data_IF_489550413310
#
_entry.id   IF_489550413310
#
_cell.length_a   1.000
_cell.length_b   1.000
_cell.length_c   1.000
_cell.angle_alpha   90.00
_cell.angle_beta   90.00
_cell.angle_gamma   90.00
#
_symmetry.space_group_name_H-M   'P 1'
#
loop_
_entity.id
_entity.type
_entity.pdbx_description
1 polymer ?
#
# COMPACT_ATOMS: atom_id res chain seq x y z
N UNK A 1 14.06 -3.09 14.76
CA UNK A 1 14.47 -1.84 13.66
C UNK A 1 13.63 -2.18 12.40
N UNK A 2 14.01 -3.63 12.03
CA UNK A 2 13.27 -4.02 10.28
C UNK A 2 12.44 -5.17 10.55
N UNK A 3 11.13 -4.97 10.85
CA UNK A 3 10.01 -5.93 11.12
C UNK A 3 9.79 -6.22 9.78
N UNK A 4 9.53 -6.24 8.92
CA UNK A 4 8.81 -6.74 7.98
C UNK A 4 9.76 -7.90 7.50
N UNK A 5 10.99 -7.33 7.13
CA UNK A 5 12.11 -8.01 6.28
C UNK A 5 12.85 -8.95 7.37
N UNK A 6 12.52 -9.27 8.55
CA UNK A 6 12.76 -9.75 9.79
C UNK A 6 11.85 -10.78 9.30
N UNK A 7 10.43 -10.45 9.26
CA UNK A 7 9.30 -11.41 9.30
C UNK A 7 9.28 -12.45 8.18
N UNK A 8 9.59 -11.82 6.88
CA UNK A 8 10.18 -12.37 5.74
C UNK A 8 11.11 -13.61 5.80
N UNK A 9 12.39 -13.10 6.28
CA UNK A 9 13.43 -13.83 6.60
C UNK A 9 13.09 -15.29 7.56
N UNK A 10 12.44 -14.90 8.33
CA UNK A 10 11.99 -16.33 9.23
C UNK A 10 10.76 -17.17 8.71
N UNK A 11 9.68 -16.59 7.85
CA UNK A 11 9.06 -17.26 7.37
C UNK A 11 9.64 -18.08 6.00
N UNK A 12 10.86 -17.79 5.66
CA UNK A 12 11.73 -18.59 4.50
C UNK A 12 12.17 -19.86 5.48
N UNK A 13 12.63 -19.36 6.77
CA UNK A 13 13.06 -20.07 7.50
C UNK A 13 12.62 -21.75 7.80
N UNK A 14 11.05 -20.97 8.42
CA UNK A 14 9.87 -21.58 9.04
C UNK A 14 9.30 -23.06 7.64
N UNK A 15 9.53 -22.51 6.39
CA UNK A 15 9.37 -23.08 5.14
C UNK A 15 10.41 -24.22 4.47
N UNK A 16 11.51 -24.23 5.79
CA UNK A 16 12.41 -25.13 5.60
C UNK A 16 13.46 -24.94 4.10
N UNK A 17 13.34 -23.07 3.62
CA UNK A 17 13.85 -22.96 2.39
C UNK A 17 15.48 -23.44 2.51
N UNK A 18 16.24 -22.79 3.48
CA UNK A 18 17.51 -22.63 3.44
C UNK A 18 18.32 -24.51 3.61
N UNK A 19 17.08 -25.47 3.96
CA UNK A 19 18.34 -27.07 4.12
C UNK A 19 18.97 -27.35 2.88
N UNK A 20 19.96 -27.62 2.78
CA UNK A 20 20.60 -28.11 1.68
C UNK A 20 21.02 -27.26 0.81
N UNK A 21 20.78 -26.05 0.95
CA UNK A 21 21.74 -24.67 0.19
C UNK A 21 23.20 -24.82 0.82
N UNK A 22 23.73 -24.37 -0.36
CA UNK A 22 25.51 -24.14 -0.18
C UNK A 22 25.59 -22.90 0.02
N UNK A 23 26.84 -22.58 1.15
CA UNK A 23 27.35 -21.36 0.92
C UNK A 23 28.46 -21.61 -0.04
N UNK A 24 28.07 -20.81 -1.35
CA UNK A 24 28.52 -20.97 -2.86
C UNK A 24 29.21 -19.82 -3.04
N UNK A 25 29.67 -18.50 -1.52
CA UNK A 25 30.76 -17.92 -2.82
C UNK A 25 30.82 -17.10 -1.21
N UNK A 26 32.30 -17.41 -1.20
CA UNK A 26 33.16 -17.14 0.07
C UNK A 26 34.39 -16.04 -0.78
N UNK A 27 34.81 -14.84 0.13
CA UNK A 27 35.16 -14.20 -0.15
C UNK A 27 36.35 -13.43 1.56
N UNK A 28 37.25 -12.72 1.21
CA UNK A 28 37.71 -11.77 2.40
C UNK A 28 36.70 -11.06 2.73
N UNK A 29 35.63 -10.47 2.30
CA UNK A 29 34.84 -9.71 3.06
C UNK A 29 33.38 -9.96 3.68
N UNK A 30 33.23 -11.54 3.44
CA UNK A 30 31.95 -11.91 3.16
C UNK A 30 32.20 -13.53 2.67
N UNK A 31 30.71 -14.17 3.69
CA UNK A 31 30.73 -15.65 3.43
C UNK A 31 29.05 -15.45 2.90
N UNK A 32 28.55 -16.08 1.67
CA UNK A 32 27.35 -16.02 0.95
C UNK A 32 26.37 -16.83 0.67
N UNK A 33 25.37 -17.12 0.71
CA UNK A 33 24.28 -18.22 -0.04
C UNK A 33 23.34 -17.79 -0.74
N UNK A 34 23.44 -18.13 -1.97
CA UNK A 34 22.31 -17.66 -3.21
C UNK A 34 20.88 -17.72 -2.80
N UNK A 35 20.52 -18.82 -1.84
CA UNK A 35 19.33 -19.26 -1.65
C UNK A 35 19.06 -20.72 -2.53
N UNK A 36 19.98 -21.07 -2.97
CA UNK A 36 19.71 -22.61 -3.79
C UNK A 36 20.83 -23.52 -3.26
N UNK A 37 19.84 -24.76 -3.70
CA UNK A 37 21.11 -25.89 -4.22
C UNK A 37 21.90 -26.11 -4.99
N UNK A 38 21.91 -25.45 -6.09
CA UNK A 38 22.59 -25.32 -7.06
C UNK A 38 23.58 -24.38 -7.37
N UNK A 39 23.36 -23.40 -6.64
CA UNK A 39 24.67 -22.11 -6.08
C UNK A 39 24.38 -20.89 -7.23
N UNK A 40 23.32 -21.23 -7.48
CA UNK A 40 22.47 -19.92 -8.70
C UNK A 40 21.24 -19.35 -7.68
N UNK A 41 21.40 -18.10 -8.10
CA UNK A 41 20.37 -17.49 -7.02
C UNK A 41 18.99 -17.65 -7.43
N UNK A 42 17.78 -18.23 -6.42
CA UNK A 42 16.74 -18.49 -6.75
C UNK A 42 15.70 -17.79 -6.70
N UNK A 43 15.35 -18.00 -8.27
CA UNK A 43 14.24 -16.69 -8.49
C UNK A 43 12.58 -17.25 -8.16
N UNK A 44 12.47 -18.34 -7.62
CA UNK A 44 11.14 -19.16 -7.54
C UNK A 44 10.35 -17.95 -6.31
N UNK A 45 11.20 -17.84 -5.23
CA UNK A 45 11.29 -17.06 -4.20
C UNK A 45 10.10 -15.43 -4.37
N UNK A 46 8.97 -15.23 -3.74
CA UNK A 46 8.56 -13.97 -4.24
C UNK A 46 9.39 -12.91 -3.62
N UNK A 47 9.23 -11.85 -4.03
CA UNK A 47 10.12 -10.55 -3.71
C UNK A 47 10.10 -10.26 -2.36
N UNK A 48 10.63 -9.15 -1.45
CA UNK A 48 10.10 -8.20 -0.67
C UNK A 48 10.82 -6.89 -0.40
N UNK A 49 10.68 -6.32 -0.07
CA UNK A 49 11.26 -4.77 -0.18
C UNK A 49 12.26 -4.96 1.19
N UNK A 50 13.15 -3.79 0.80
CA UNK A 50 14.22 -4.15 1.84
C UNK A 50 13.54 -2.55 2.72
N UNK A 51 14.28 -3.01 4.00
CA UNK A 51 14.20 -2.33 5.47
C UNK A 51 15.44 -1.92 5.84
N UNK A 52 15.66 -0.41 6.18
CA UNK A 52 16.90 0.31 6.85
C UNK A 52 16.59 0.89 8.09
N UNK A 53 17.79 0.58 9.05
CA UNK A 53 17.61 1.83 9.94
C UNK A 53 18.78 2.43 10.47
N UNK A 54 19.01 3.49 10.84
CA UNK A 54 20.08 4.38 11.35
C UNK A 54 21.22 3.39 12.23
N UNK A 55 20.82 2.88 12.80
CA UNK A 55 21.50 2.05 13.61
C UNK A 55 22.00 0.82 13.26
N UNK A 56 21.82 0.32 12.24
CA UNK A 56 22.32 -1.02 11.62
C UNK A 56 23.05 -1.01 10.29
N UNK A 57 24.25 -0.99 10.57
CA UNK A 57 25.50 -0.55 9.42
C UNK A 57 26.31 -2.02 9.45
N UNK A 58 26.76 -2.31 8.39
CA UNK A 58 28.02 -3.61 8.34
C UNK A 58 29.19 -2.90 9.12
N UNK A 59 29.43 -2.33 10.03
CA UNK A 59 30.40 -1.90 10.86
C UNK A 59 31.45 -2.79 11.31
N UNK A 60 31.10 -4.31 11.69
CA UNK A 60 31.95 -5.14 11.84
C UNK A 60 31.54 -6.83 11.16
N UNK A 61 32.61 -7.51 11.22
CA UNK A 61 32.20 -9.09 10.92
C UNK A 61 30.97 -9.44 11.81
N UNK A 62 30.40 -10.43 11.08
CA UNK A 62 29.31 -11.16 11.88
C UNK A 62 27.85 -10.78 11.50
N UNK A 63 27.78 -9.95 10.56
CA UNK A 63 26.52 -8.71 10.50
C UNK A 63 25.81 -10.10 9.69
N UNK A 64 25.12 -10.41 9.74
CA UNK A 64 24.32 -11.20 8.84
C UNK A 64 22.96 -9.95 7.93
N UNK A 65 23.24 -10.12 6.60
CA UNK A 65 22.70 -9.56 5.60
C UNK A 65 21.76 -9.91 4.62
N UNK A 66 21.18 -9.52 4.19
CA UNK A 66 20.24 -9.95 2.79
C UNK A 66 20.95 -9.61 1.49
N UNK A 67 20.99 -10.50 0.49
CA UNK A 67 21.59 -10.39 -1.00
C UNK A 67 20.80 -10.16 -1.93
N UNK A 68 20.84 -9.16 -2.70
CA UNK A 68 19.48 -9.09 -3.69
C UNK A 68 20.55 -8.38 -5.12
N UNK A 69 19.61 -8.50 -6.19
CA UNK A 69 20.12 -7.85 -7.64
C UNK A 69 19.66 -6.49 -7.80
N UNK A 70 18.51 -5.95 -7.26
CA UNK A 70 18.35 -4.47 -7.21
C UNK A 70 17.09 -4.51 -6.02
N UNK A 71 17.13 -3.06 -5.81
CA UNK A 71 16.16 -2.39 -4.95
C UNK A 71 15.00 -3.00 -4.60
N UNK A 72 14.43 -3.20 -3.69
CA UNK A 72 13.44 -4.57 -3.01
C UNK A 72 13.07 -5.80 -4.02
N UNK A 73 14.12 -6.49 -4.23
CA UNK A 73 14.17 -7.64 -4.49
C UNK A 73 14.76 -8.84 -3.72
N UNK A 74 14.53 -8.69 -2.49
CA UNK A 74 15.15 -9.41 -1.43
C UNK A 74 14.60 -10.89 -1.56
N UNK A 75 14.73 -11.76 -1.08
CA UNK A 75 14.39 -13.24 -1.23
C UNK A 75 15.60 -14.13 -0.50
N UNK A 76 15.67 -15.18 -0.74
CA UNK A 76 16.07 -16.60 0.03
C UNK A 76 17.76 -16.10 0.14
N UNK A 77 18.33 -15.18 -0.57
CA UNK A 77 19.92 -14.93 -0.58
C UNK A 77 20.10 -13.90 0.40
N UNK A 78 21.61 -14.07 1.08
CA UNK A 78 21.98 -13.92 2.46
C UNK A 78 23.24 -14.02 2.63
N UNK A 79 24.05 -12.77 3.46
CA UNK A 79 25.41 -13.42 3.47
C UNK A 79 25.82 -12.51 4.92
N UNK A 80 27.21 -13.28 5.35
CA UNK A 80 27.55 -12.73 6.71
C UNK A 80 29.06 -12.06 6.44
N UNK A 81 28.94 -11.12 7.12
CA UNK A 81 30.45 -10.10 6.93
C UNK A 81 31.23 -11.12 7.50
N UNK A 82 32.86 -10.91 6.92
CA UNK A 82 33.95 -11.65 7.46
C UNK A 82 35.12 -10.37 8.05
N UNK A 83 34.25 -8.89 7.44
CA UNK A 83 34.82 -7.85 7.91
C UNK A 83 33.68 -6.48 8.14
N UNK A 84 33.99 -5.52 8.78
CA UNK A 84 33.20 -4.08 7.76
C UNK A 84 33.05 -3.90 6.45
N UNK A 85 32.01 -3.83 6.14
CA UNK A 85 31.35 -3.89 4.93
C UNK A 85 30.35 -2.20 4.60
N UNK A 86 30.85 -0.92 4.82
CA UNK A 86 30.41 0.31 5.26
C UNK A 86 29.49 0.20 3.78
N UNK A 87 30.04 -0.16 2.37
CA UNK A 87 29.59 -0.02 1.23
C UNK A 87 28.52 -0.45 0.89
N UNK A 88 27.87 -1.24 1.85
CA UNK A 88 26.34 -2.54 1.83
C UNK A 88 25.38 -1.19 3.10
N UNK A 89 25.88 -0.30 3.78
CA UNK A 89 25.26 0.42 4.21
C UNK A 89 23.92 0.78 3.65
N UNK A 90 22.09 0.34 4.10
CA UNK A 90 21.20 1.16 3.25
C UNK A 90 21.55 0.45 1.92
N UNK A 91 21.87 0.00 1.38
CA UNK A 91 21.73 -1.02 0.22
C UNK A 91 21.20 -1.89 0.80
N UNK A 92 21.76 -2.97 1.19
CA UNK A 92 21.43 -4.70 2.20
C UNK A 92 20.78 -4.18 3.29
N UNK A 93 19.89 -5.07 3.28
CA UNK A 93 18.95 -5.10 4.82
C UNK A 93 19.52 -6.21 5.56
N UNK A 94 20.16 -5.51 6.74
CA UNK A 94 20.99 -6.47 7.61
C UNK A 94 19.32 -6.67 8.81
N UNK A 95 19.59 -8.17 8.94
CA UNK A 95 18.50 -9.05 9.47
C UNK A 95 18.78 -9.51 11.10
N UNK A 96 20.39 -9.76 11.13
CA UNK A 96 20.85 -10.23 12.41
C UNK A 96 22.61 -10.19 12.55
N UNK A 97 23.03 -10.36 13.99
CA UNK A 97 24.28 -10.68 14.25
C UNK A 97 25.01 -11.65 15.25
N UNK A 98 25.85 -12.08 14.37
CA UNK A 98 26.77 -13.71 15.15
C UNK A 98 26.98 -13.19 15.94
N UNK A 99 26.19 -14.11 17.24
CA UNK A 99 26.34 -14.24 18.60
C UNK A 99 27.10 -15.17 19.46
N UNK A 100 27.61 -15.94 18.57
CA UNK A 100 28.41 -17.50 18.72
C UNK A 100 28.54 -18.22 17.60
N UNK A 101 29.44 -19.28 17.82
CA UNK A 101 30.22 -20.12 16.36
C UNK A 101 31.20 -18.95 15.60
N UNK A 102 31.95 -18.09 16.32
CA UNK A 102 32.51 -17.15 15.60
C UNK A 102 33.93 -18.27 14.72
N UNK A 103 34.84 -19.18 15.78
CA UNK A 103 35.40 -20.31 15.21
C UNK A 103 34.76 -21.17 13.97
N UNK A 104 33.79 -21.44 13.84
CA UNK A 104 32.91 -21.84 12.71
C UNK A 104 33.03 -20.78 11.75
N UNK A 105 32.18 -19.88 11.90
CA UNK A 105 32.07 -18.70 10.55
C UNK A 105 34.05 -18.23 10.53
N UNK A 106 35.26 -18.42 10.73
CA UNK A 106 36.36 -18.04 10.78
C UNK A 106 36.88 -19.73 9.62
N UNK A 107 36.53 -20.99 10.18
CA UNK A 107 36.71 -21.92 9.63
C UNK A 107 36.19 -22.33 7.87
N UNK A 108 34.82 -21.84 7.75
CA UNK A 108 34.51 -21.34 6.42
C UNK A 108 35.00 -20.49 5.83
N UNK A 109 35.31 -19.47 5.81
CA UNK A 109 36.17 -18.10 5.70
C UNK A 109 37.32 -18.77 4.96
N UNK A 110 38.07 -19.66 6.07
CA UNK A 110 39.06 -20.46 5.65
C UNK A 110 39.35 -21.30 4.38
N UNK A 111 38.07 -21.95 3.74
CA UNK A 111 37.95 -22.89 3.00
C UNK A 111 38.88 -22.72 1.60
N UNK A 112 39.46 -23.80 0.81
CA UNK A 112 39.82 -23.72 -0.20
C UNK A 112 39.13 -23.39 -1.08
N UNK A 113 39.40 -22.35 -1.92
CA UNK A 113 38.24 -21.83 -3.01
C UNK A 113 38.99 -22.04 -4.45
N UNK A 114 38.16 -22.22 -5.39
CA UNK A 114 37.97 -22.59 -6.81
C UNK A 114 37.43 -21.27 -7.18
N UNK A 115 37.19 -21.00 -8.67
CA UNK A 115 36.98 -20.04 -9.27
C UNK A 115 35.33 -19.30 -8.70
N UNK A 116 35.80 -18.09 -8.62
CA UNK A 116 34.62 -17.21 -8.42
C UNK A 116 34.43 -17.19 -6.96
N UNK A 117 35.31 -17.82 -5.96
CA UNK A 117 35.04 -17.63 -4.24
C UNK A 117 34.06 -18.99 -4.12
N UNK A 118 33.70 -19.89 -5.14
CA UNK A 118 33.30 -21.30 -4.78
C UNK A 118 34.06 -22.21 -3.89
N UNK A 119 33.72 -22.73 -2.70
CA UNK A 119 34.17 -23.71 -2.11
C UNK A 119 34.38 -25.08 -2.97
N UNK A 120 35.91 -25.19 -3.05
CA UNK A 120 36.26 -26.94 -4.05
C UNK A 120 35.01 -27.87 -3.13
N UNK A 121 35.45 -27.83 -1.48
CA UNK A 121 34.66 -28.97 -1.14
C UNK A 121 33.55 -28.07 -0.73
N UNK A 122 31.97 -28.45 -1.33
CA UNK A 122 30.95 -27.69 -0.95
C UNK A 122 30.16 -28.25 0.81
N UNK A 123 30.15 -26.79 1.16
CA UNK A 123 29.72 -26.49 2.48
C UNK A 123 28.16 -26.18 2.31
N UNK A 124 27.46 -26.90 3.42
CA UNK A 124 26.26 -27.19 2.80
C UNK A 124 25.42 -26.46 4.43
N UNK A 125 24.34 -25.84 4.40
CA UNK A 125 23.37 -25.55 5.24
C UNK A 125 22.67 -27.11 5.49
N UNK A 126 22.73 -27.56 6.60
CA UNK A 126 22.11 -29.21 6.89
C UNK A 126 20.72 -28.56 7.35
N UNK A 127 20.88 -27.65 8.34
CA UNK A 127 19.28 -26.99 8.23
C UNK A 127 19.59 -25.58 9.06
N UNK A 128 18.60 -24.85 9.65
CA UNK A 128 18.31 -23.28 10.30
C UNK A 128 16.89 -23.68 11.04
N UNK A 129 17.12 -23.18 12.12
CA UNK A 129 15.99 -23.28 13.38
C UNK A 129 16.14 -21.95 14.02
N UNK A 130 14.54 -21.44 14.40
CA UNK A 130 14.36 -20.56 15.28
C UNK A 130 14.75 -21.31 16.69
N UNK A 131 15.40 -19.96 17.16
CA UNK A 131 15.84 -20.79 18.52
C UNK A 131 15.11 -19.42 19.97
N UNK A 132 14.73 -19.63 20.86
CA UNK A 132 14.57 -18.69 21.92
C UNK A 132 15.82 -18.43 22.90
N UNK A 133 16.75 -18.01 22.58
CA UNK A 133 17.69 -17.63 23.59
C UNK A 133 17.16 -16.48 24.91
N UNK A 134 17.20 -17.38 26.09
CA UNK A 134 17.00 -16.75 27.01
C UNK A 134 18.47 -16.29 27.84
N UNK A 135 19.92 -17.32 27.25
CA UNK A 135 21.04 -17.13 28.30
C UNK A 135 22.09 -16.12 27.57
N UNK A 136 21.90 -16.16 26.15
CA UNK A 136 22.72 -14.94 25.96
C UNK A 136 22.09 -13.92 25.77
N UNK A 137 22.79 -12.79 25.24
CA UNK A 137 22.62 -11.24 25.26
C UNK A 137 23.55 -10.46 24.57
N UNK A 138 23.14 -9.61 23.02
CA UNK A 138 23.62 -8.89 22.75
C UNK A 138 23.54 -7.00 23.27
N UNK A 139 24.56 -6.58 23.53
CA UNK A 139 25.10 -5.54 23.85
C UNK A 139 25.15 -4.40 22.76
N UNK A 140 24.39 -3.45 22.17
CA UNK A 140 24.25 -3.04 21.20
C UNK A 140 24.86 -1.53 22.27
N UNK A 141 26.15 -1.04 21.59
CA UNK A 141 26.96 0.54 22.25
C UNK A 141 27.01 1.06 20.60
N UNK A 142 26.46 2.85 21.38
CA UNK A 142 26.11 3.36 19.91
C UNK A 142 26.57 4.77 20.31
N UNK A 143 27.89 5.56 19.58
CA UNK A 143 28.44 6.67 20.03
C UNK A 143 27.05 7.76 19.03
N UNK A 144 27.46 8.85 19.70
CA UNK A 144 26.53 9.94 18.96
C UNK A 144 27.67 10.70 17.31
N UNK A 145 27.30 10.67 16.14
CA UNK A 145 27.93 11.02 15.21
C UNK A 145 29.29 11.51 15.28
N UNK A 146 29.80 11.57 14.60
CA UNK A 146 31.27 12.61 14.69
C UNK A 146 32.37 12.74 16.03
N UNK A 147 31.63 11.88 17.18
CA UNK A 147 32.40 11.78 18.96
C UNK A 147 33.80 10.84 18.61
N UNK A 148 34.79 11.24 19.08
CA UNK A 148 35.63 10.80 19.59
C UNK A 148 36.08 10.38 21.22
N UNK A 149 36.69 9.62 21.61
CA UNK A 149 37.27 8.95 22.75
C UNK A 149 36.93 7.99 23.57
N UNK A 150 37.16 7.28 24.63
CA UNK A 150 36.79 6.33 24.87
C UNK A 150 35.81 6.79 26.12
N UNK A 151 35.04 5.44 26.70
CA UNK A 151 33.91 5.04 27.79
C UNK A 151 34.63 3.77 28.15
N UNK A 152 34.62 3.79 29.85
CA UNK A 152 34.33 2.56 30.34
C UNK A 152 32.38 1.98 30.64
N UNK A 153 32.39 1.11 30.20
CA UNK A 153 31.47 0.58 30.44
C UNK A 153 31.42 -0.74 31.20
N UNK A 154 30.32 -0.79 31.99
CA UNK A 154 30.20 -1.61 33.39
C UNK A 154 29.00 -2.32 33.17
N UNK A 155 29.18 -3.93 32.83
CA UNK A 155 27.73 -4.43 32.42
C UNK A 155 27.72 -5.44 33.81
N UNK A 156 26.35 -5.60 34.64
CA UNK A 156 26.54 -6.08 35.43
C UNK A 156 25.18 -6.90 35.28
N UNK A 157 25.74 -8.72 35.31
CA UNK A 157 24.38 -9.23 35.17
C UNK A 157 24.16 -9.65 36.62
N UNK A 158 22.35 -10.43 36.85
CA UNK A 158 22.06 -10.16 37.99
C UNK A 158 21.14 -11.62 37.87
N UNK A 159 21.07 -12.63 38.67
CA UNK A 159 20.52 -13.50 38.45
C UNK A 159 19.34 -13.89 39.32
N UNK A 160 18.36 -14.71 39.07
CA UNK A 160 16.95 -14.92 39.96
C UNK A 160 17.04 -15.05 40.96
N UNK A 161 18.16 -14.56 41.99
CA UNK A 161 18.84 -14.71 43.24
C UNK A 161 19.50 -13.80 43.66
N UNK A 162 19.60 -13.34 43.03
CA UNK A 162 19.74 -12.13 43.24
C UNK A 162 21.68 -12.04 43.50
N UNK A 163 22.26 -13.00 43.07
CA UNK A 163 23.74 -12.84 42.38
C UNK A 163 24.19 -12.07 41.30
N UNK A 164 25.38 -11.70 41.47
CA UNK A 164 25.79 -10.58 40.79
C UNK A 164 27.08 -11.08 39.49
N UNK A 165 27.49 -10.83 39.05
CA UNK A 165 28.53 -10.49 37.98
C UNK A 165 28.57 -9.42 37.99
N UNK A 166 29.84 -9.14 37.97
CA UNK A 166 30.11 -7.26 36.82
C UNK A 166 31.21 -7.74 35.82
N UNK A 167 31.45 -7.38 34.81
CA UNK A 167 32.50 -7.01 33.93
C UNK A 167 32.99 -5.91 33.72
N UNK A 168 33.72 -4.87 33.59
CA UNK A 168 34.31 -3.53 33.17
C UNK A 168 34.75 -3.90 31.63
N UNK A 169 34.65 -2.65 30.85
CA UNK A 169 35.68 -2.98 29.88
C UNK A 169 35.51 -1.35 28.92
N UNK A 170 36.80 -0.62 28.42
CA UNK A 170 36.57 0.23 27.80
C UNK A 170 36.28 -0.08 26.17
N UNK A 171 35.34 0.70 26.26
CA UNK A 171 34.89 1.31 24.47
C UNK A 171 36.31 2.67 23.91
N UNK A 172 36.50 2.13 23.14
CA UNK A 172 37.11 3.21 21.95
C UNK A 172 36.39 3.69 21.14
N UNK A 173 35.90 4.90 20.97
CA UNK A 173 35.03 5.85 19.81
C UNK A 173 35.82 6.41 18.87
N UNK A 174 35.94 5.40 17.28
CA UNK A 174 36.16 7.03 16.54
C UNK A 174 35.05 7.45 15.59
N UNK A 175 35.27 8.71 14.97
CA UNK A 175 34.59 9.65 14.31
C UNK A 175 33.88 8.06 12.93
N UNK A 176 33.17 8.34 12.90
CA UNK A 176 32.50 7.58 11.63
C UNK A 176 32.87 8.74 10.77
N UNK A 177 33.85 8.14 9.41
CA UNK A 177 33.93 8.83 8.23
C UNK A 177 33.64 8.23 7.11
N UNK A 178 32.60 7.68 7.25
CA UNK A 178 32.05 6.35 5.88
C UNK A 178 30.45 7.35 5.97
N UNK A 179 30.41 7.56 4.42
CA UNK A 179 29.45 8.68 3.72
C UNK A 179 28.18 7.15 2.84
N UNK A 180 26.76 6.99 3.98
CA UNK A 180 26.02 6.36 3.68
C UNK A 180 25.20 6.98 2.74
N UNK A 181 24.85 6.29 1.70
CA UNK A 181 23.32 6.67 0.96
C UNK A 181 22.17 7.07 1.78
N UNK A 182 21.29 8.09 1.68
CA UNK A 182 19.91 8.23 1.69
C UNK A 182 18.81 7.06 1.98
N UNK A 183 18.00 6.61 2.73
CA UNK A 183 17.20 6.01 2.47
C UNK A 183 15.94 6.40 3.31
N UNK A 184 14.93 5.54 2.43
CA UNK A 184 13.29 5.84 2.83
C UNK A 184 13.12 5.50 4.29
N UNK A 185 12.02 6.59 4.78
CA UNK A 185 11.13 5.55 5.78
C UNK A 185 9.71 4.89 4.83
N UNK A 186 10.06 3.26 5.43
CA UNK A 186 8.97 2.91 4.68
C UNK A 186 7.29 3.85 4.14
N UNK A 187 7.31 4.01 2.79
CA UNK A 187 6.17 4.54 2.88
C UNK A 187 4.62 3.09 3.21
N UNK A 188 3.18 3.88 2.65
CA UNK A 188 2.88 2.75 2.40
C UNK A 188 3.28 1.94 1.44
N UNK A 189 2.66 0.81 1.39
CA UNK A 189 3.14 -0.74 0.25
C UNK A 189 1.81 -0.04 -0.90
N UNK A 190 0.47 -0.18 -0.08
CA UNK A 190 -0.73 0.00 -0.37
C UNK A 190 -1.20 1.26 -0.55
N UNK A 191 -2.29 2.17 -1.33
CA UNK A 191 -2.90 3.30 -1.41
C UNK A 191 -4.37 3.03 -2.24
N UNK A 192 -5.20 3.26 -1.48
CA UNK A 192 -6.47 3.50 -2.47
C UNK A 192 -7.00 4.99 -2.24
N UNK A 193 -7.00 5.25 -3.87
CA UNK A 193 -7.70 6.01 -4.58
C UNK A 193 -8.49 6.11 -5.67
N UNK A 194 -9.57 6.97 -5.93
CA UNK A 194 -10.77 7.19 -6.89
C UNK A 194 -10.03 7.63 -8.12
N UNK A 195 -11.06 7.02 -9.15
CA UNK A 195 -10.69 7.59 -10.61
C UNK A 195 -10.88 9.07 -10.92
N UNK A 196 -9.54 9.56 -11.46
CA UNK A 196 -9.78 10.95 -11.18
C UNK A 196 -10.06 12.50 -10.73
N UNK A 197 -9.66 11.35 -9.15
CA UNK A 197 -9.73 12.36 -8.23
C UNK A 197 -8.14 12.70 -7.61
N UNK A 198 -7.59 13.51 -7.04
CA UNK A 198 -6.41 13.87 -6.90
C UNK A 198 -6.03 13.07 -5.29
N UNK A 199 -5.14 12.02 -5.25
CA UNK A 199 -4.56 11.70 -3.88
C UNK A 199 -3.34 12.60 -3.96
N UNK A 200 -2.81 12.92 -2.48
CA UNK A 200 -1.81 12.91 -1.85
C UNK A 200 -0.74 12.38 -0.61
N UNK A 201 -0.11 12.54 -0.23
CA UNK A 201 0.58 11.93 0.63
C UNK A 201 2.05 12.74 0.71
N UNK A 202 2.57 11.94 1.62
CA UNK A 202 4.37 12.93 2.11
C UNK A 202 5.61 11.39 2.41
N UNK A 203 6.67 11.46 1.61
CA UNK A 203 7.33 10.79 1.44
C UNK A 203 8.22 11.23 2.78
N UNK A 204 9.20 10.64 3.33
CA UNK A 204 10.14 10.68 4.49
C UNK A 204 11.23 10.08 4.49
N UNK A 205 12.24 10.49 4.74
CA UNK A 205 13.50 9.82 4.85
C UNK A 205 14.63 10.21 5.41
N UNK A 206 16.13 9.25 5.39
CA UNK A 206 16.97 9.68 6.53
C UNK A 206 18.19 9.24 5.91
N UNK A 207 19.19 10.10 6.79
CA UNK A 207 20.58 10.18 6.05
C UNK A 207 21.66 10.11 7.15
N UNK A 208 22.41 9.21 7.35
CA UNK A 208 22.83 9.50 9.06
C UNK A 208 23.65 11.06 9.10
N UNK A 209 24.13 10.88 8.20
CA UNK A 209 25.29 11.90 8.10
C UNK A 209 24.60 13.56 7.82
N UNK A 210 23.26 13.30 7.76
CA UNK A 210 22.61 14.88 7.36
C UNK A 210 22.85 14.85 6.29
N UNK A 211 23.26 14.69 5.08
CA UNK A 211 23.21 15.45 4.06
C UNK A 211 22.34 15.41 3.74
N UNK A 212 22.04 16.74 2.76
CA UNK A 212 20.74 16.90 1.39
C UNK A 212 20.54 15.80 0.66
N UNK A 213 19.46 14.89 0.91
CA UNK A 213 18.85 14.41 -0.22
C UNK A 213 17.87 15.19 -1.10
N UNK A 214 16.68 14.32 -1.99
CA UNK A 214 16.09 14.71 -2.60
C UNK A 214 14.87 13.16 -3.26
N UNK A 215 13.81 13.76 -3.34
CA UNK A 215 12.62 12.48 -3.74
C UNK A 215 12.58 12.35 -5.18
N UNK A 216 12.19 11.30 -5.51
CA UNK A 216 11.33 11.15 -6.80
C UNK A 216 10.08 9.98 -6.59
N UNK A 217 9.23 10.85 -7.92
CA UNK A 217 8.46 9.70 -8.03
C UNK A 217 7.77 9.91 -9.44
N UNK A 218 7.60 8.52 -10.06
CA UNK A 218 7.14 7.93 -11.28
C UNK A 218 6.25 7.18 -11.35
N UNK A 219 5.12 7.32 -12.00
CA UNK A 219 4.41 6.03 -12.77
C UNK A 219 5.35 5.02 -13.44
N UNK A 220 4.95 3.43 -13.14
CA UNK A 220 5.62 2.32 -13.13
C UNK A 220 4.64 2.06 -14.72
N UNK A 221 5.64 1.14 -15.37
CA UNK A 221 4.70 0.04 -16.41
C UNK A 221 3.69 1.39 -17.50
N UNK A 222 4.10 2.34 -18.27
CA UNK A 222 3.64 2.97 -18.94
C UNK A 222 2.31 3.92 -18.59
N UNK A 223 1.92 3.37 -17.35
CA UNK A 223 0.19 4.04 -17.08
C UNK A 223 0.07 5.57 -17.33
N UNK A 224 -1.27 5.97 -17.62
CA UNK A 224 -1.33 7.45 -17.35
C UNK A 224 -2.12 8.19 -16.21
N UNK A 225 -1.18 7.07 -15.32
CA UNK A 225 -1.39 7.99 -13.79
C UNK A 225 -0.75 9.39 -14.08
N UNK A 226 -1.08 10.33 -13.52
CA UNK A 226 -0.79 12.16 -13.16
C UNK A 226 0.14 11.99 -11.89
N UNK A 227 1.65 11.88 -12.30
CA UNK A 227 2.51 12.41 -10.98
C UNK A 227 3.26 13.43 -10.58
N UNK A 228 2.61 14.43 -9.35
CA UNK A 228 3.49 15.19 -9.33
C UNK A 228 4.43 15.13 -7.62
N UNK A 229 5.41 15.82 -7.68
CA UNK A 229 5.98 15.71 -6.66
C UNK A 229 7.43 16.90 -6.12
N UNK A 230 7.03 17.60 -5.07
CA UNK A 230 7.83 18.24 -4.79
C UNK A 230 9.31 17.81 -3.86
N UNK A 231 10.15 17.65 -5.24
CA UNK A 231 11.19 17.06 -4.49
C UNK A 231 12.08 17.51 -3.24
N UNK A 232 12.10 18.33 -2.57
CA UNK A 232 12.46 18.87 -1.25
C UNK A 232 11.58 18.44 0.04
N UNK A 233 10.32 18.74 -0.07
CA UNK A 233 9.69 17.94 0.73
C UNK A 233 9.46 16.67 0.58
N UNK A 234 9.26 16.12 -0.11
CA UNK A 234 8.53 14.42 -0.23
C UNK A 234 7.33 14.60 -0.73
N UNK A 235 6.56 15.99 -1.04
CA UNK A 235 4.63 15.86 -0.81
C UNK A 235 4.68 15.48 -2.56
N UNK A 236 3.89 14.20 -2.16
CA UNK A 236 3.41 13.17 -3.93
C UNK A 236 1.92 13.43 -3.80
N UNK A 237 1.69 14.31 -4.69
CA UNK A 237 0.34 13.94 -5.65
C UNK A 237 0.07 13.13 -6.78
N UNK A 238 -0.51 12.53 -6.37
CA UNK A 238 -1.23 11.56 -7.57
C UNK A 238 -2.76 11.63 -8.25
N UNK A 239 -3.32 11.26 -10.02
CA UNK A 239 -4.57 11.59 -10.23
C UNK A 239 -4.38 10.82 -11.05
N UNK A 240 -5.10 9.40 -10.52
CA UNK A 240 -5.58 8.35 -11.60
C UNK A 240 -6.35 8.61 -12.83
N UNK A 241 -6.06 7.87 -13.97
CA UNK A 241 -7.43 7.89 -14.75
C UNK A 241 -8.37 8.32 -14.52
N UNK A 242 -9.89 9.10 -14.99
CA UNK A 242 -10.54 8.81 -15.03
C UNK A 242 -11.36 7.64 -15.76
N UNK A 243 -12.06 7.13 -15.08
CA UNK A 243 -12.85 6.19 -15.56
C UNK A 243 -12.28 4.33 -15.40
N UNK A 244 -10.52 4.64 -14.71
CA UNK A 244 -9.89 3.29 -14.77
C UNK A 244 -10.31 2.85 -13.41
N UNK A 245 -10.29 1.31 -13.33
CA UNK A 245 -10.23 0.56 -12.17
C UNK A 245 -9.56 -0.46 -11.92
N UNK A 246 -9.07 -0.52 -11.03
CA UNK A 246 -7.77 -1.86 -10.39
C UNK A 246 -6.64 -1.15 -10.40
N UNK A 247 -5.77 -2.06 -10.24
CA UNK A 247 -4.44 -1.59 -10.25
C UNK A 247 -3.04 -0.70 -10.79
N UNK A 248 -2.96 0.37 -10.26
CA UNK A 248 -1.30 0.80 -10.73
C UNK A 248 -0.86 1.06 -9.86
N UNK A 249 1.06 1.36 -9.97
CA UNK A 249 2.38 0.85 -9.31
C UNK A 249 3.08 2.76 -9.76
N UNK A 250 3.27 2.68 -8.75
CA UNK A 250 4.01 4.30 -8.87
C UNK A 250 5.42 4.11 -7.76
N UNK A 251 6.27 4.35 -8.59
CA UNK A 251 7.41 3.59 -7.59
C UNK A 251 8.18 5.07 -7.48
N UNK A 252 8.62 5.23 -5.76
CA UNK A 252 9.42 6.63 -5.19
C UNK A 252 10.49 6.14 -5.15
N UNK A 253 11.18 7.11 -4.84
CA UNK A 253 12.30 7.01 -3.87
C UNK A 253 13.53 8.32 -3.65
N UNK A 254 14.59 8.54 -2.56
CA UNK A 254 15.24 8.88 -2.09
C UNK A 254 16.57 8.75 -3.32
N UNK A 255 17.37 10.14 -3.22
CA UNK A 255 18.92 9.74 -3.82
C UNK A 255 19.94 11.35 -3.35
N UNK A 256 20.62 11.52 -2.92
CA UNK A 256 21.78 12.55 -2.61
C UNK A 256 21.67 13.45 -3.55
N UNK A 257 21.53 14.56 -3.48
CA UNK A 257 21.39 15.83 -4.09
C UNK A 257 22.85 16.24 -4.61
N UNK A 258 24.03 16.10 -4.28
CA UNK A 258 25.26 16.06 -4.73
C UNK A 258 25.83 15.45 -5.50
N UNK A 259 26.35 16.01 -6.97
CA UNK A 259 27.35 15.25 -7.90
C UNK A 259 29.04 14.95 -7.59
N UNK A 260 29.48 15.21 -5.89
CA UNK A 260 30.35 14.48 -5.41
C UNK A 260 30.37 13.04 -4.72
N UNK A 261 28.91 12.74 -4.80
CA UNK A 261 28.25 11.65 -4.24
C UNK A 261 27.88 10.30 -5.35
N UNK A 262 28.28 10.51 -6.52
CA UNK A 262 27.33 9.57 -7.88
C UNK A 262 28.15 8.26 -7.33
N UNK A 263 28.33 7.71 -6.52
CA UNK A 263 28.94 6.45 -5.79
C UNK A 263 27.64 5.92 -5.00
N UNK A 264 27.01 6.86 -4.06
CA UNK A 264 26.35 6.75 -3.56
C UNK A 264 24.61 6.42 -3.91
N UNK A 265 24.25 5.08 -3.47
CA UNK A 265 23.15 4.03 -4.43
C UNK A 265 21.91 5.19 -3.71
N UNK A 266 21.04 4.95 -4.49
CA UNK A 266 19.47 5.31 -4.63
C UNK A 266 18.72 4.36 -3.97
N UNK A 267 17.91 4.26 -2.74
CA UNK A 267 16.72 3.73 -2.31
C UNK A 267 14.99 3.82 -2.98
N UNK A 268 14.42 3.13 -3.42
CA UNK A 268 13.61 2.99 -4.06
C UNK A 268 12.33 2.20 -3.55
N UNK A 269 11.30 2.27 -3.84
CA UNK A 269 10.14 1.41 -2.75
C UNK A 269 8.97 1.51 -4.10
N UNK A 270 8.31 0.24 -4.01
CA UNK A 270 7.02 0.50 -5.27
C UNK A 270 5.87 0.46 -4.45
N UNK A 271 4.78 1.22 -4.50
CA UNK A 271 3.51 1.69 -3.98
C UNK A 271 2.12 0.92 -5.08
N UNK A 272 1.79 0.14 -4.48
CA UNK A 272 0.34 -0.40 -5.24
C UNK A 272 -0.78 0.28 -5.10
N UNK A 273 -1.78 1.05 -5.72
CA UNK A 273 -2.49 2.05 -5.81
C UNK A 273 -3.49 1.16 -6.07
N UNK A 274 -4.45 1.07 -5.39
CA UNK A 274 -5.93 0.66 -5.73
C UNK A 274 -7.23 1.63 -6.36
N UNK A 275 -7.17 1.57 -7.57
CA UNK A 275 -8.47 2.62 -8.34
C UNK A 275 -9.76 2.22 -8.00
N UNK A 276 -10.21 2.79 -7.30
CA UNK A 276 -11.69 2.48 -7.23
C UNK A 276 -12.09 3.41 -8.43
N UNK A 277 -13.43 2.41 -8.51
CA UNK A 277 -14.76 3.66 -9.25
C UNK A 277 -14.83 5.30 -8.82
N UNK A 278 -14.83 6.09 -9.18
CA UNK A 278 -15.70 7.44 -8.65
C UNK A 278 -16.94 7.19 -9.12
N UNK A 279 -17.51 7.41 -7.80
CA UNK A 279 -19.50 7.52 -7.85
C UNK A 279 -19.14 8.64 -8.45
N UNK A 280 -19.99 8.31 -9.83
CA UNK A 280 -20.02 9.25 -10.93
C UNK A 280 -21.79 9.74 -9.79
N UNK A 281 -22.18 10.92 -9.47
CA UNK A 281 -23.40 11.14 -9.63
C UNK A 281 -24.18 10.98 -10.39
N UNK A 282 -24.65 9.71 -10.74
CA UNK A 282 -25.86 9.92 -11.75
C UNK A 282 -27.07 10.41 -11.59
N UNK A 283 -27.32 11.46 -12.51
CA UNK A 283 -28.23 12.49 -11.78
C UNK A 283 -29.85 11.76 -11.72
N UNK A 284 -30.40 12.21 -10.96
CA UNK A 284 -31.49 11.03 -10.39
C UNK A 284 -31.25 9.62 -9.38
N UNK A 285 -30.29 9.28 -9.39
CA UNK A 285 -29.57 8.01 -8.36
C UNK A 285 -29.76 8.91 -7.20
N UNK A 286 -30.72 8.84 -6.15
CA UNK A 286 -31.23 9.77 -5.30
C UNK A 286 -31.06 8.44 -4.03
N UNK A 287 -30.61 7.07 -4.08
CA UNK A 287 -30.15 6.81 -2.71
C UNK A 287 -29.02 5.95 -3.20
N UNK A 288 -28.05 6.57 -4.17
CA UNK A 288 -26.90 6.15 -4.30
C UNK A 288 -26.37 4.47 -4.65
N UNK A 289 -27.37 3.99 -5.32
CA UNK A 289 -27.24 2.24 -5.20
C UNK A 289 -26.74 2.14 -6.96
N UNK A 290 -26.53 3.10 -7.95
CA UNK A 290 -25.71 3.14 -8.96
C UNK A 290 -27.00 2.67 -10.04
N UNK A 291 -28.35 2.78 -9.50
CA UNK A 291 -29.50 2.68 -10.85
C UNK A 291 -30.27 3.98 -10.62
N UNK A 292 -31.17 4.30 -11.60
CA UNK A 292 -32.05 5.11 -11.66
C UNK A 292 -33.21 4.48 -11.57
N UNK A 293 -34.07 4.27 -11.03
CA UNK A 293 -35.56 3.57 -11.18
C UNK A 293 -36.76 3.71 -10.40
N UNK A 294 -37.63 2.82 -10.41
CA UNK A 294 -39.03 3.41 -9.21
C UNK A 294 -38.59 4.09 -7.90
N UNK A 295 -37.63 3.48 -7.09
CA UNK A 295 -37.31 3.78 -6.01
C UNK A 295 -36.97 5.15 -5.30
N UNK A 296 -35.85 5.77 -6.61
CA UNK A 296 -35.69 7.01 -6.80
C UNK A 296 -37.15 8.27 -6.71
N UNK A 297 -37.63 7.15 -7.97
CA UNK A 297 -38.92 8.34 -8.37
C UNK A 297 -39.63 8.39 -7.06
N UNK A 298 -39.81 7.05 -6.34
CA UNK A 298 -40.93 7.27 -4.77
C UNK A 298 -40.28 8.02 -3.89
N UNK A 299 -38.80 8.12 -3.61
CA UNK A 299 -38.39 9.17 -2.88
C UNK A 299 -38.21 11.03 -3.26
N UNK A 300 -38.19 10.96 -4.82
CA UNK A 300 -38.40 12.34 -4.94
C UNK A 300 -40.02 12.54 -5.04
N UNK A 301 -40.97 11.70 -5.06
CA UNK A 301 -42.69 12.02 -4.69
C UNK A 301 -42.66 12.35 -3.01
N UNK A 302 -42.02 11.62 -2.09
CA UNK A 302 -41.90 11.81 -0.91
C UNK A 302 -41.14 13.36 -0.44
N UNK A 303 -39.99 13.63 -1.06
CA UNK A 303 -39.52 14.73 -1.04
C UNK A 303 -40.63 16.01 -1.28
N UNK A 304 -40.96 15.82 -2.35
CA UNK A 304 -42.47 16.62 -2.99
C UNK A 304 -43.04 17.00 -2.12
N UNK A 305 -44.11 15.90 -1.37
CA UNK A 305 -44.86 15.69 -0.57
C UNK A 305 -44.54 16.47 0.45
N UNK A 306 -43.80 16.69 1.25
CA UNK A 306 -42.48 16.93 2.23
C UNK A 306 -42.39 18.48 2.05
N UNK A 307 -41.84 19.19 1.14
CA UNK A 307 -41.78 20.29 1.03
C UNK A 307 -40.04 20.03 1.32
N UNK A 308 -39.74 19.10 0.81
CA UNK A 308 -38.07 18.76 1.42
C UNK A 308 -36.95 19.99 0.90
N UNK A 309 -36.14 20.46 2.11
CA UNK A 309 -34.90 21.56 1.69
C UNK A 309 -33.89 20.45 0.99
N UNK A 310 -33.87 19.29 0.96
CA UNK A 310 -33.08 19.18 0.16
C UNK A 310 -32.22 19.17 -1.22
N UNK A 311 -31.52 20.06 -1.84
CA UNK A 311 -30.76 20.51 -2.86
C UNK A 311 -30.51 19.23 -3.54
N UNK A 312 -30.23 18.19 -3.18
CA UNK A 312 -29.62 17.01 -4.23
C UNK A 312 -30.95 16.78 -4.75
N UNK A 313 -32.38 16.54 -4.37
CA UNK A 313 -33.62 16.50 -4.94
C UNK A 313 -33.99 17.50 -5.62
N UNK A 314 -33.63 18.93 -5.95
CA UNK A 314 -33.78 19.49 -7.17
C UNK A 314 -32.96 19.61 -8.19
N UNK A 315 -33.68 18.58 -8.98
CA UNK A 315 -32.82 18.30 -10.02
C UNK A 315 -33.06 19.52 -11.62
N UNK A 316 -33.98 19.94 -11.03
CA UNK A 316 -34.16 21.08 -12.19
C UNK A 316 -33.57 22.77 -12.06
N UNK A 317 -32.60 22.33 -11.04
CA UNK A 317 -31.62 23.55 -10.12
C UNK A 317 -33.01 24.57 -10.14
N UNK A 318 -33.49 25.04 -9.84
CA UNK A 318 -34.55 26.03 -9.48
C UNK A 318 -34.33 26.67 -7.91
N UNK A 319 -33.88 25.94 -7.54
CA UNK A 319 -33.67 25.99 -5.70
C UNK A 319 -34.90 25.75 -4.51
N UNK A 320 -35.88 24.94 -5.14
CA UNK A 320 -36.84 24.48 -4.34
C UNK A 320 -36.68 22.67 -4.81
N UNK A 321 -37.75 22.11 -4.08
CA UNK A 321 -37.86 20.72 -4.54
C UNK A 321 -39.46 20.41 -4.40
N UNK A 322 -40.31 20.17 -5.96
CA UNK A 322 -41.52 20.10 -6.58
C UNK A 322 -42.09 19.26 -7.66
N UNK A 323 -43.01 20.14 -7.94
CA UNK A 323 -43.36 19.01 -9.27
C UNK A 323 -42.66 19.47 -10.22
N UNK A 324 -41.72 20.71 -10.81
CA UNK A 324 -40.64 20.45 -11.74
C UNK A 324 -39.91 19.73 -11.81
N UNK A 325 -39.49 19.29 -10.12
CA UNK A 325 -38.21 18.24 -10.15
C UNK A 325 -38.94 16.66 -10.61
N UNK A 326 -40.32 16.32 -10.45
CA UNK A 326 -40.40 15.50 -10.81
C UNK A 326 -40.87 15.58 -11.94
N UNK A 327 -41.40 16.06 -13.15
CA UNK A 327 -41.47 16.34 -13.96
C UNK A 327 -39.76 16.51 -14.62
N UNK A 328 -38.92 16.57 -13.80
CA UNK A 328 -37.76 16.44 -14.80
C UNK A 328 -37.32 15.10 -14.70
N UNK A 329 -37.38 14.19 -13.43
CA UNK A 329 -37.11 12.49 -13.01
C UNK A 329 -37.92 12.33 -14.06
N UNK A 330 -38.46 12.21 -14.93
CA UNK A 330 -39.93 11.21 -15.36
C UNK A 330 -39.49 11.82 -17.18
N UNK A 331 -39.32 13.28 -17.15
CA UNK A 331 -38.92 13.10 -18.86
C UNK A 331 -37.87 13.26 -18.88
N UNK A 332 -36.68 13.59 -18.16
CA UNK A 332 -35.13 13.89 -19.03
C UNK A 332 -33.87 13.14 -18.24
N UNK A 333 -34.61 12.25 -16.81
CA UNK A 333 -33.40 11.32 -16.36
C UNK A 333 -34.20 9.94 -16.95
N UNK A 334 -35.37 9.63 -16.53
CA UNK A 334 -35.83 8.14 -16.73
C UNK A 334 -36.71 8.31 -18.22
N UNK A 335 -36.60 9.30 -18.89
CA UNK A 335 -37.15 9.05 -20.38
C UNK A 335 -38.45 8.03 -21.05
N UNK A 336 -39.04 9.06 -19.65
CA UNK A 336 -40.88 8.12 -19.65
C UNK A 336 -41.75 9.01 -19.37
N UNK A 337 -42.75 9.06 -18.71
CA UNK A 337 -43.81 10.22 -18.74
C UNK A 337 -45.19 9.73 -17.81
N UNK A 338 -45.85 10.78 -17.58
CA UNK A 338 -47.10 10.35 -16.86
C UNK A 338 -47.94 9.26 -17.03
N UNK A 339 -48.55 7.95 -16.57
CA UNK A 339 -49.07 7.43 -17.09
C UNK A 339 -47.93 5.82 -17.26
N UNK A 340 -46.84 5.97 -17.51
CA UNK A 340 -45.93 4.72 -17.92
C UNK A 340 -45.86 4.22 -16.16
N UNK A 341 -46.79 3.13 -16.08
CA UNK A 341 -46.78 2.62 -14.32
C UNK A 341 -45.70 1.63 -14.18
N UNK A 342 -45.23 1.07 -15.46
CA UNK A 342 -44.12 0.01 -15.24
C UNK A 342 -42.61 0.52 -15.70
N UNK A 343 -42.40 1.67 -16.24
CA UNK A 343 -41.40 2.39 -16.89
C UNK A 343 -40.68 2.07 -17.92
N UNK A 344 -41.53 1.25 -18.82
CA UNK A 344 -41.11 1.07 -20.17
C UNK A 344 -40.92 1.94 -20.74
N UNK A 345 -41.00 3.02 -20.77
CA UNK A 345 -41.11 4.58 -21.80
C UNK A 345 -42.49 4.63 -22.51
N UNK A 346 -42.98 3.95 -22.30
CA UNK A 346 -44.50 3.25 -23.04
C UNK A 346 -45.69 3.52 -22.23
N UNK A 347 -46.66 4.67 -22.23
CA UNK A 347 -47.71 4.50 -21.64
C UNK A 347 -48.64 3.57 -22.51
N UNK A 348 -49.69 2.73 -22.54
CA UNK A 348 -50.59 1.92 -22.67
C UNK A 348 -51.20 1.20 -21.99
N UNK A 349 -52.01 -0.19 -22.83
CA UNK A 349 -52.86 -0.44 -21.90
C UNK A 349 -52.57 -1.59 -20.75
N UNK A 350 -51.06 -2.03 -21.23
CA UNK A 350 -50.29 -2.54 -20.02
C UNK A 350 -50.30 -1.96 -18.48
N UNK A 351 -50.15 -0.71 -18.40
CA UNK A 351 -49.89 0.16 -16.98
C UNK A 351 -51.30 0.66 -16.58
N UNK A 352 -52.05 0.94 -17.76
CA UNK A 352 -53.60 0.52 -17.01
C UNK A 352 -53.99 -0.39 -16.31
N UNK A 353 -53.74 -1.65 -16.96
CA UNK A 353 -54.28 -2.67 -16.51
C UNK A 353 -53.54 -3.52 -15.38
N UNK A 354 -52.51 -2.79 -14.88
CA UNK A 354 -51.40 -2.84 -13.96
C UNK A 354 -51.95 -2.30 -12.71
N UNK A 355 -52.37 -0.74 -13.30
CA UNK A 355 -53.09 0.40 -12.14
C UNK A 355 -54.05 -0.54 -11.47
N UNK A 356 -55.37 -1.09 -12.37
CA UNK A 356 -56.42 -1.11 -12.30
C UNK A 356 -56.79 -2.71 -11.62
N UNK A 357 -55.87 -3.45 -11.72
CA UNK A 357 -55.59 -5.01 -11.02
C UNK A 357 -54.89 -4.60 -9.75
N UNK A 358 -54.01 -3.48 -9.17
CA UNK A 358 -54.03 -3.17 -8.25
C UNK A 358 -55.14 -2.96 -6.95
N UNK A 359 -56.32 -2.10 -8.03
CA UNK A 359 -57.58 -1.61 -7.30
C UNK A 359 -57.65 -0.69 -5.84
N UNK A 360 -56.30 0.63 -6.38
CA UNK A 360 -56.10 1.20 -5.46
C UNK A 360 -56.80 2.82 -6.35
N UNK A 361 -57.52 3.23 -7.39
CA UNK A 361 -58.18 3.91 -8.07
C UNK A 361 -59.20 4.43 -7.22
N UNK A 362 -59.79 5.93 -7.09
CA UNK A 362 -61.07 6.30 -6.29
C UNK A 362 -60.66 5.53 -4.65
N UNK A 363 -59.58 5.05 -4.27
CA UNK A 363 -59.66 4.72 -2.35
C UNK A 363 -59.06 5.21 -1.67
N UNK A 364 -58.75 5.34 -0.09
CA UNK A 364 -58.15 6.02 0.41
C UNK A 364 -56.95 5.43 1.01
N UNK A 365 -56.47 4.46 0.04
CA UNK A 365 -55.64 3.72 0.38
C UNK A 365 -54.17 4.42 -0.22
N UNK A 366 -53.52 4.38 0.85
CA UNK A 366 -51.47 4.78 -0.09
C UNK A 366 -51.24 4.15 -1.55
N UNK A 367 -50.84 4.95 -2.36
CA UNK A 367 -50.78 4.67 -3.51
C UNK A 367 -48.89 5.03 -3.84
N UNK A 368 -47.65 4.08 -4.81
CA UNK A 368 -46.76 4.60 -4.96
C UNK A 368 -47.34 4.88 -6.55
N UNK A 369 -45.78 5.44 -8.00
CA UNK A 369 -46.02 4.99 -8.87
C UNK A 369 -45.97 4.42 -9.89
N UNK A 370 -46.32 2.79 -9.16
CA UNK A 370 -46.14 1.48 -10.12
C UNK A 370 -47.55 1.66 -9.72
N UNK A 371 -48.37 1.89 -8.47
CA UNK A 371 -49.56 1.74 -8.05
C UNK A 371 -50.91 3.43 -9.11
N UNK A 372 -50.29 3.51 -9.83
CA UNK A 372 -50.94 4.77 -10.51
C UNK A 372 -50.58 6.13 -9.61
N UNK A 373 -50.35 6.66 -8.78
CA UNK A 373 -50.20 7.73 -8.36
C UNK A 373 -49.04 8.53 -8.70
N UNK A 374 -49.52 9.30 -10.18
CA UNK A 374 -48.70 9.65 -10.86
C UNK A 374 -48.35 11.48 -10.63
N UNK A 375 -49.25 12.15 -9.84
CA UNK A 375 -48.75 13.14 -9.22
C UNK A 375 -48.37 13.30 -8.15
N UNK A 376 -47.90 12.54 -7.41
CA UNK A 376 -46.96 11.90 -6.51
C UNK A 376 -47.88 12.30 -5.09
N UNK A 377 -49.29 12.47 -5.07
CA UNK A 377 -50.21 13.29 -4.07
C UNK A 377 -49.85 11.94 -2.86
N UNK A 378 -50.24 10.65 -3.48
CA UNK A 378 -50.11 9.54 -2.49
C UNK A 378 -51.48 9.04 -2.48
N UNK A 379 -52.70 9.37 -3.31
CA UNK A 379 -53.46 8.64 -3.93
C UNK A 379 -53.90 7.84 -5.32
N UNK A 380 -54.54 7.61 -6.07
CA UNK A 380 -54.63 7.44 -7.14
C UNK A 380 -56.13 7.60 -7.94
N UNK A 381 -55.90 8.81 -7.96
CA UNK A 381 -57.48 9.65 -8.68
C UNK A 381 -57.70 9.59 -9.54
N UNK A 382 -59.15 10.17 -10.20
CA UNK A 382 -59.23 10.50 -11.52
C UNK A 382 -58.56 11.67 -12.11
N UNK A 383 -57.15 12.55 -11.02
CA UNK A 383 -56.40 13.63 -11.72
C UNK A 383 -55.08 12.92 -12.23
N UNK A 384 -54.77 11.73 -11.33
CA UNK A 384 -53.54 10.74 -12.25
C UNK A 384 -53.84 10.35 -13.48
N UNK A 385 -55.13 10.12 -13.69
CA UNK A 385 -55.76 9.68 -15.16
C UNK A 385 -56.10 10.66 -15.96
N UNK A 386 -56.36 12.18 -15.58
CA UNK A 386 -56.36 13.45 -16.96
C UNK A 386 -55.03 13.43 -16.64
N UNK A 387 -53.86 13.70 -15.72
CA UNK A 387 -52.19 13.94 -16.03
C UNK A 387 -51.94 12.72 -16.88
N UNK A 388 -52.22 11.58 -16.75
CA UNK A 388 -51.30 10.77 -17.63
C UNK A 388 -51.89 10.74 -19.13
N UNK A 389 -53.13 11.10 -19.51
CA UNK A 389 -54.16 11.37 -21.02
C UNK A 389 -54.19 12.73 -21.27
N UNK A 390 -53.85 13.45 -20.66
CA UNK A 390 -53.33 14.73 -21.29
C UNK A 390 -51.75 15.65 -21.09
N UNK A 391 -51.07 14.80 -20.61
CA UNK A 391 -50.02 14.82 -20.89
C UNK A 391 -49.66 14.75 -22.40
N UNK A 392 -48.62 15.64 -23.02
CA UNK A 392 -48.72 15.50 -24.78
C UNK A 392 -47.74 14.48 -25.11
N UNK A 393 -48.00 13.85 -26.34
CA UNK A 393 -47.10 12.84 -26.93
C UNK A 393 -45.45 13.33 -26.89
N UNK A 394 -44.85 13.06 -26.85
CA UNK A 394 -43.28 13.87 -26.35
C UNK A 394 -43.37 13.79 -28.26
N UNK A 395 -42.96 15.17 -28.13
CA UNK A 395 -42.13 15.40 -29.54
C UNK A 395 -41.16 14.70 -29.93
N UNK A 396 -41.37 13.61 -30.52
CA UNK A 396 -40.78 12.83 -31.37
C UNK A 396 -39.60 13.26 -32.09
#
# INVERSE_FOLDING_TARGET
YVPDVVGSFLSLIDADRYNGQLWDRITSHFIAASGSTNGVTNQDDLPFDDQFHADLQHNQSGVLSLSKLVDDDNRSAFFVTNEPMRELDFHNSIVGQLIDGADVHAAIAAASLGLGGVPQVPIVIESIETVDDSQSGLLRIAAVEGMSGSAEVTVVAVDALGGRRTETFTVEVQPDTYNSGPYLVDPPRELTAVAGKPLVFDLAAHDVEGNAYRFYARAVGGSNLEVGLDANSGRVRIVPPAGFVGDLELRVGVYPRTVADQLDRYDSQTIVIHVEQSAETIEGDLNADGLVDVTDLELLCQAVRLESGDLLMDLNADGEVDQQDLATMIHDVLLSRRGDANLDGVFNSTDLVQVFTIGKYETDADASWADGDWNCDGKVTTQDLIDALTEGLPSV
#
